data_IF_331016162183
#
_entry.id   IF_331016162183
#
_cell.length_a   1.000
_cell.length_b   1.000
_cell.length_c   1.000
_cell.angle_alpha   90.00
_cell.angle_beta   90.00
_cell.angle_gamma   90.00
#
_symmetry.space_group_name_H-M   'P 1'
#
loop_
_entity.id
_entity.type
_entity.pdbx_description
1 polymer ?
#
# COMPACT_ATOMS: atom_id res chain seq x y z
N UNK A 1 2.48 -12.60 11.39
CA UNK A 1 1.38 -12.47 12.48
C UNK A 1 1.92 -11.64 13.65
N UNK A 2 1.62 -10.27 12.46
CA UNK A 2 1.91 -9.22 13.20
C UNK A 2 0.61 -8.35 13.75
N UNK A 3 -0.46 -8.24 12.57
CA UNK A 3 -1.55 -7.51 12.43
C UNK A 3 -2.64 -8.36 12.74
N UNK A 4 -2.41 -9.73 13.35
CA UNK A 4 -3.34 -11.23 13.97
C UNK A 4 -4.47 -11.81 13.29
N UNK A 5 -4.01 -11.07 11.46
CA UNK A 5 -5.13 -12.24 10.45
C UNK A 5 -4.07 -13.34 10.30
N UNK A 6 -5.13 -14.38 10.74
CA UNK A 6 -4.74 -15.84 10.72
C UNK A 6 -5.54 -16.36 9.42
N UNK A 7 -6.46 -15.90 8.53
CA UNK A 7 -6.97 -16.09 7.46
C UNK A 7 -6.20 -17.37 6.39
N UNK A 8 -6.58 -18.69 6.73
CA UNK A 8 -5.81 -19.50 6.14
C UNK A 8 -5.27 -19.45 4.57
N UNK A 9 -6.25 -18.75 3.84
CA UNK A 9 -5.58 -17.95 2.41
C UNK A 9 -4.52 -17.42 2.14
N UNK A 10 -3.67 -16.82 3.12
CA UNK A 10 -2.52 -16.55 3.63
C UNK A 10 -1.11 -17.39 3.73
N UNK A 11 -1.68 -18.58 3.84
CA UNK A 11 -0.93 -19.15 4.86
C UNK A 11 -0.81 -20.81 4.05
N UNK A 12 -1.49 -21.53 4.07
CA UNK A 12 -1.50 -22.72 3.26
C UNK A 12 -1.85 -22.98 1.99
N UNK A 13 -1.24 -23.75 1.08
CA UNK A 13 -1.74 -23.49 -0.29
C UNK A 13 -3.20 -24.49 -0.64
N UNK A 14 -3.64 -25.58 0.13
CA UNK A 14 -4.90 -26.26 0.04
C UNK A 14 -5.90 -25.56 0.69
N UNK A 15 -5.64 -24.60 1.60
CA UNK A 15 -6.89 -23.55 2.08
C UNK A 15 -6.69 -22.50 0.80
N UNK A 16 -5.76 -21.97 0.50
CA UNK A 16 -5.93 -20.90 -0.95
C UNK A 16 -6.50 -21.68 -1.94
N UNK A 17 -6.08 -22.66 -2.26
CA UNK A 17 -6.87 -23.44 -3.56
C UNK A 17 -8.54 -23.50 -3.60
N UNK A 18 -8.91 -23.96 -2.31
CA UNK A 18 -10.07 -23.97 -2.25
C UNK A 18 -10.65 -22.25 -2.33
N UNK A 19 -10.25 -21.43 -2.76
CA UNK A 19 -10.86 -19.91 -2.42
C UNK A 19 -10.27 -19.64 -4.01
N UNK A 20 -10.01 -20.83 -5.00
CA UNK A 20 -9.69 -20.24 -6.36
C UNK A 20 -8.36 -19.80 -6.33
N UNK A 21 -7.45 -19.71 -5.67
CA UNK A 21 -6.18 -19.67 -5.39
C UNK A 21 -5.10 -20.43 -5.99
N UNK A 22 -4.05 -20.41 -6.84
CA UNK A 22 -2.74 -21.81 -7.18
C UNK A 22 -2.10 -21.12 -6.12
N UNK A 23 -1.94 -20.29 -5.51
CA UNK A 23 -0.85 -20.09 -4.21
C UNK A 23 -1.45 -19.56 -2.83
N UNK A 24 -0.27 -19.31 -2.17
CA UNK A 24 -1.40 -18.18 -1.22
C UNK A 24 -1.14 -17.08 -1.33
N UNK A 25 -1.38 -16.16 -0.71
CA UNK A 25 -1.80 -14.70 -1.50
C UNK A 25 -1.33 -13.48 -0.03
N UNK A 26 -0.80 -12.90 -0.77
CA UNK A 26 -0.34 -11.59 0.45
C UNK A 26 -1.19 -10.80 0.92
N UNK A 27 -1.42 -10.95 2.44
CA UNK A 27 -2.40 -9.47 3.06
C UNK A 27 -2.29 -8.06 2.50
N UNK A 28 -3.74 -7.91 2.34
CA UNK A 28 -3.81 -6.62 1.41
C UNK A 28 -3.23 -5.23 2.32
N UNK A 29 -2.87 -5.76 4.04
CA UNK A 29 -2.74 -4.95 4.90
C UNK A 29 -1.16 -5.12 4.92
N UNK A 30 -0.53 -5.93 4.76
CA UNK A 30 1.17 -6.21 3.98
C UNK A 30 1.71 -5.35 3.15
N UNK A 31 0.77 -5.71 2.06
CA UNK A 31 1.09 -4.75 0.70
C UNK A 31 1.40 -2.72 1.00
N UNK A 32 -0.07 -2.69 2.05
CA UNK A 32 0.00 -1.56 2.36
C UNK A 32 1.15 -0.69 3.40
N UNK A 33 1.71 -1.43 4.28
CA UNK A 33 2.57 -1.73 5.29
C UNK A 33 4.11 -1.05 4.58
N UNK A 34 4.35 -2.27 3.73
CA UNK A 34 5.38 -2.12 2.42
C UNK A 34 5.52 -1.22 1.58
N UNK A 35 4.41 -0.64 1.03
CA UNK A 35 4.49 0.45 0.37
C UNK A 35 4.63 1.64 1.35
N UNK A 36 4.29 2.10 2.51
CA UNK A 36 4.69 2.79 3.42
C UNK A 36 6.15 2.92 3.53
N UNK A 37 6.62 1.47 4.15
CA UNK A 37 8.44 1.46 4.56
C UNK A 37 8.96 1.80 3.14
N UNK A 38 8.22 1.35 2.19
CA UNK A 38 9.17 1.69 0.99
C UNK A 38 9.74 3.23 0.77
N UNK A 39 8.09 3.73 0.36
CA UNK A 39 8.32 5.11 0.80
C UNK A 39 9.92 6.05 1.74
N UNK A 40 9.23 5.79 3.14
CA UNK A 40 10.38 6.25 4.31
C UNK A 40 11.68 5.89 3.99
N UNK A 41 12.27 4.74 2.93
CA UNK A 41 13.37 3.87 2.75
C UNK A 41 13.86 5.31 1.51
N UNK A 42 12.91 5.64 0.82
CA UNK A 42 13.31 6.54 -0.34
C UNK A 42 13.54 8.08 0.43
N UNK A 43 13.59 8.58 1.57
CA UNK A 43 13.57 9.63 2.26
C UNK A 43 12.14 10.20 2.55
N UNK A 44 10.99 10.02 2.27
CA UNK A 44 9.77 10.42 2.34
C UNK A 44 8.99 10.56 3.77
N UNK A 45 9.20 11.47 4.39
CA UNK A 45 8.81 11.66 5.71
C UNK A 45 7.49 11.68 6.05
N UNK A 46 7.14 10.97 6.28
CA UNK A 46 5.26 11.10 6.53
C UNK A 46 5.12 11.53 8.13
N UNK A 47 4.74 12.50 8.50
CA UNK A 47 4.44 13.32 9.52
C UNK A 47 3.40 12.93 9.90
N UNK A 48 3.14 11.89 11.57
CA UNK A 48 1.56 11.03 12.10
C UNK A 48 1.74 12.83 12.62
N UNK A 49 -0.38 12.62 12.96
CA UNK A 49 -0.99 11.34 12.33
C UNK A 49 -1.07 11.96 10.71
N UNK A 50 -1.12 10.59 10.19
CA UNK A 50 -1.38 10.49 8.63
C UNK A 50 -2.22 9.36 8.40
N UNK A 51 -3.09 9.74 7.03
CA UNK A 51 -3.75 8.57 6.61
C UNK A 51 -3.12 7.67 5.34
N UNK A 52 -3.32 6.61 4.69
CA UNK A 52 -3.15 6.41 3.92
C UNK A 52 -5.04 5.23 3.82
N UNK A 53 -4.91 5.81 2.32
CA UNK A 53 -6.03 4.83 1.71
C UNK A 53 -5.29 3.74 0.72
N UNK A 54 -6.00 2.51 0.69
CA UNK A 54 -5.31 1.59 -0.29
C UNK A 54 -6.95 1.27 -0.88
N UNK A 55 -6.74 1.00 -2.27
CA UNK A 55 -7.47 0.19 -2.97
C UNK A 55 -6.55 -1.11 -3.53
N UNK A 56 -7.18 -2.33 -3.04
CA UNK A 56 -6.73 -3.63 -3.63
C UNK A 56 -7.34 -3.89 -4.98
N UNK A 57 -6.43 -4.19 -5.83
CA UNK A 57 -7.05 -4.72 -6.92
C UNK A 57 -6.64 -5.88 -7.84
N UNK A 58 -5.61 -6.59 -7.11
CA UNK A 58 -5.52 -8.12 -7.32
C UNK A 58 -4.95 -8.95 -6.25
N UNK A 59 -5.19 -10.15 -6.38
CA UNK A 59 -4.46 -11.45 -5.80
C UNK A 59 -3.06 -11.30 -6.13
N UNK A 60 -1.78 -11.03 -4.42
CA UNK A 60 -0.41 -10.89 -4.97
C UNK A 60 -0.15 -12.37 -4.52
N UNK A 61 -0.03 -13.18 -5.22
CA UNK A 61 0.69 -14.36 -5.45
C UNK A 61 2.03 -14.81 -4.82
N UNK A 62 2.06 -15.93 -3.84
CA UNK A 62 3.26 -16.18 -3.10
C UNK A 62 3.73 -17.43 -3.37
N UNK A 63 5.86 -16.95 -3.43
CA UNK A 63 6.40 -15.73 -3.56
C UNK A 63 6.34 -14.45 -4.17
N UNK A 64 6.12 -13.42 -4.48
CA UNK A 64 6.14 -12.17 -4.72
C UNK A 64 7.12 -11.28 -5.05
N UNK A 65 7.50 -11.03 -6.49
CA UNK A 65 8.67 -9.73 -6.34
C UNK A 65 7.83 -8.23 -6.58
N UNK A 66 7.52 -7.55 -5.21
CA UNK A 66 7.28 -6.42 -5.32
C UNK A 66 7.92 -4.72 -5.27
N UNK A 67 7.24 -3.87 -6.20
CA UNK A 67 7.85 -2.51 -6.86
C UNK A 67 6.88 -1.79 -5.96
N UNK A 68 7.50 -0.69 -5.39
CA UNK A 68 6.98 0.34 -4.90
C UNK A 68 7.21 1.44 -5.34
N UNK A 69 6.32 2.57 -5.78
CA UNK A 69 6.31 3.44 -6.85
C UNK A 69 5.10 5.00 -6.06
N UNK A 70 5.93 5.98 -6.17
CA UNK A 70 4.57 7.17 -5.37
C UNK A 70 5.00 8.39 -6.37
N UNK A 71 3.63 9.13 -6.97
CA UNK A 71 3.86 9.63 -7.62
C UNK A 71 3.38 11.27 -6.83
N UNK A 72 4.40 12.18 -6.43
CA UNK A 72 4.30 13.44 -5.93
C UNK A 72 3.64 14.58 -7.37
N UNK A 73 3.29 15.40 -7.09
CA UNK A 73 2.81 16.05 -8.38
C UNK A 73 4.17 16.68 -9.38
N UNK A 74 3.88 16.51 -10.31
CA UNK A 74 5.04 17.34 -11.50
C UNK A 74 6.10 17.83 -10.97
N UNK A 75 6.94 17.25 -10.41
CA UNK A 75 8.31 17.91 -9.56
C UNK A 75 9.40 17.03 -8.66
N UNK A 76 10.16 15.92 -9.32
CA UNK A 76 11.02 15.49 -8.44
C UNK A 76 10.40 15.00 -6.94
N UNK A 77 12.05 14.34 -6.11
CA UNK A 77 11.49 14.20 -4.86
C UNK A 77 11.00 15.26 -4.09
N UNK A 78 11.30 16.25 -3.90
CA UNK A 78 11.04 17.47 -3.81
C UNK A 78 9.48 17.46 -3.64
N UNK A 79 8.84 17.57 -4.54
CA UNK A 79 7.61 17.51 -5.13
C UNK A 79 6.56 16.61 -4.52
N UNK A 80 7.22 15.55 -3.98
CA UNK A 80 6.59 14.49 -3.13
C UNK A 80 5.94 14.46 -1.28
N UNK A 81 7.28 15.38 -1.17
CA UNK A 81 7.16 15.60 -0.03
C UNK A 81 5.71 16.91 0.25
N UNK A 82 6.00 17.88 -0.08
CA UNK A 82 4.98 19.07 -0.24
C UNK A 82 3.61 18.91 -0.93
N UNK A 83 3.14 17.72 -1.12
CA UNK A 83 2.33 16.83 -1.48
C UNK A 83 1.38 16.29 0.01
N UNK A 84 2.05 15.72 0.32
CA UNK A 84 1.49 15.02 1.28
C UNK A 84 1.16 15.95 2.48
N UNK A 85 1.56 17.36 2.51
CA UNK A 85 1.17 18.39 3.30
C UNK A 85 -0.73 19.08 2.45
N UNK A 86 -0.74 18.30 1.32
CA UNK A 86 -1.77 18.46 0.43
C UNK A 86 -2.89 17.90 0.84
N UNK A 87 -4.17 18.79 0.46
CA UNK A 87 -5.27 17.89 0.56
C UNK A 87 -5.51 16.59 -0.12
N UNK A 88 -4.57 16.83 -1.28
CA UNK A 88 -4.79 15.83 -2.22
C UNK A 88 -4.18 14.99 -1.96
N UNK A 89 -3.03 15.17 -1.54
CA UNK A 89 -2.13 14.04 -1.13
C UNK A 89 -0.67 13.58 -1.79
N UNK A 90 -0.10 12.28 -1.81
CA UNK A 90 0.72 11.45 -2.64
C UNK A 90 -0.11 10.50 -3.05
N UNK A 91 -0.05 9.85 -4.24
CA UNK A 91 -0.36 8.92 -4.52
C UNK A 91 0.48 7.49 -4.57
N UNK A 92 0.38 6.35 -4.53
CA UNK A 92 1.28 5.43 -4.36
C UNK A 92 0.68 4.24 -5.15
N UNK A 93 1.85 3.63 -5.60
CA UNK A 93 1.16 1.86 -6.19
C UNK A 93 2.00 1.32 -5.51
N UNK A 94 1.92 -0.28 -5.67
CA UNK A 94 2.65 -1.55 -5.44
C UNK A 94 2.29 -2.26 -6.74
N UNK A 95 3.31 -2.86 -7.78
CA UNK A 95 3.42 -3.62 -8.64
C UNK A 95 4.21 -4.71 -8.42
N UNK A 96 3.53 -6.07 -9.03
CA UNK A 96 4.26 -7.27 -9.10
C UNK A 96 5.05 -7.20 -10.59
N UNK A 97 6.13 -7.60 -9.92
CA UNK A 97 7.03 -8.30 -11.48
C UNK A 97 6.55 -9.12 -12.45
N UNK A 98 5.77 -10.39 -11.71
CA UNK A 98 5.17 -11.56 -12.25
C UNK A 98 4.34 -10.90 -13.39
N UNK A 99 3.04 -10.12 -13.07
CA UNK A 99 1.96 -9.40 -13.85
C UNK A 99 2.41 -8.28 -14.75
N UNK A 100 3.55 -7.23 -13.81
CA UNK A 100 4.02 -5.86 -14.56
C UNK A 100 2.52 -4.84 -14.22
N UNK A 101 1.74 -5.60 -13.24
CA UNK A 101 0.32 -4.79 -12.96
C UNK A 101 0.17 -4.56 -11.44
N UNK A 102 -0.33 -3.25 -11.21
CA UNK A 102 -0.82 -2.76 -9.98
C UNK A 102 -1.59 -3.95 -8.83
N UNK A 103 -1.23 -3.82 -7.93
CA UNK A 103 -1.95 -5.05 -6.90
C UNK A 103 -2.46 -4.53 -5.89
N UNK A 104 -1.85 -2.89 -5.82
CA UNK A 104 -2.67 -2.17 -4.64
C UNK A 104 -2.27 -0.66 -5.35
N UNK A 105 -3.21 0.35 -5.27
CA UNK A 105 -2.77 1.78 -5.14
C UNK A 105 -3.41 2.24 -4.09
N UNK A 106 -3.05 3.21 -4.40
CA UNK A 106 -3.67 4.49 -2.78
C UNK A 106 -2.90 5.37 -2.70
N UNK A 107 -3.15 6.55 -1.26
CA UNK A 107 -2.96 7.64 -1.43
C UNK A 107 -2.67 7.59 -0.05
N UNK A 108 -1.49 8.56 0.44
CA UNK A 108 -1.27 8.82 1.67
C UNK A 108 -1.35 10.35 2.01
N UNK A 109 -1.71 11.13 2.44
CA UNK A 109 -1.92 12.42 3.24
C UNK A 109 -1.82 12.53 4.55
N UNK A 110 -0.67 13.41 5.11
CA UNK A 110 -0.64 13.92 6.38
C UNK A 110 -1.05 15.63 6.75
N UNK A 111 -1.94 15.53 6.10
CA UNK A 111 -2.65 17.37 6.33
C UNK A 111 -4.28 17.40 6.68
N UNK A 112 -4.01 17.82 7.82
CA UNK A 112 -4.84 17.86 9.05
C UNK A 112 -6.54 17.74 9.04
N UNK A 113 -7.27 18.39 7.70
CA UNK A 113 -8.30 17.85 7.50
C UNK A 113 -8.88 16.81 6.85
N UNK A 114 -7.86 16.22 6.27
CA UNK A 114 -7.33 14.98 5.55
C UNK A 114 -7.33 13.86 6.62
N UNK A 115 -7.01 13.94 7.72
CA UNK A 115 -7.08 12.92 9.17
C UNK A 115 -7.90 13.15 9.72
N UNK A 116 -8.56 14.66 9.91
CA UNK A 116 -9.67 14.54 10.56
C UNK A 116 -10.87 14.30 10.38
N UNK A 117 -10.75 13.86 9.14
CA UNK A 117 -12.43 13.23 8.42
C UNK A 117 -12.06 12.00 8.27
N UNK A 118 -11.23 11.23 8.20
CA UNK A 118 -10.71 10.05 8.12
C UNK A 118 -11.17 9.44 9.28
N UNK A 119 -10.87 10.17 10.44
CA UNK A 119 -11.21 9.44 11.97
C UNK A 119 -12.61 10.03 12.10
N UNK A 120 -13.39 10.90 11.33
CA UNK A 120 -14.53 10.84 11.66
C UNK A 120 -15.93 10.10 10.65
N UNK A 121 -14.95 8.72 9.98
CA UNK A 121 -15.70 8.42 9.28
C UNK A 121 -15.88 6.29 9.74
#
# INVERSE_FOLDING_TARGET
>A
MLNGDLNPIHLYPVTSALFGFKRPIAHALFLTGKAEASMRKAGLELRYPCVLTAEFKRPTLLPARLHCAWLGGTGGDGAVASNLDSSEGARFAVLSSELSKEVLVGNVSCHHETVHKALAA
#
